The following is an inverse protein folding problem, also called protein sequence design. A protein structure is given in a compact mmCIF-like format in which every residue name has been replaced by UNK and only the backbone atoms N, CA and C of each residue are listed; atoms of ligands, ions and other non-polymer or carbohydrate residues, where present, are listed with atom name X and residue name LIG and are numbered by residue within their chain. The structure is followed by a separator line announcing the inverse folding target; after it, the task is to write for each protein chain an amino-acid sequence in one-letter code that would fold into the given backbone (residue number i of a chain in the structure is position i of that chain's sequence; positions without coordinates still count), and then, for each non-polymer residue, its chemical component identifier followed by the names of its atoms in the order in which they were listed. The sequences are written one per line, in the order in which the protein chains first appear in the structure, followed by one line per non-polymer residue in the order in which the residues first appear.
data_IF_197187773568
#
_entry.id   IF_197187773568
#
_cell.length_a   1.000
_cell.length_b   1.000
_cell.length_c   1.000
_cell.angle_alpha   90.00
_cell.angle_beta   90.00
_cell.angle_gamma   90.00
#
_symmetry.space_group_name_H-M   'P 1'
#
loop_
_entity.id
_entity.type
_entity.pdbx_description
1 polymer ?
#
# COMPACT_ATOMS: atom_id res chain seq x y z
N UNK A 1 -7.57 2.84 -41.86
CA UNK A 1 -6.59 2.40 -40.85
C UNK A 1 -6.14 3.41 -39.65
N UNK A 2 -6.76 3.76 -38.89
CA UNK A 2 -6.61 5.17 -38.26
C UNK A 2 -5.90 5.14 -37.29
N UNK A 3 -4.36 4.94 -37.30
CA UNK A 3 -3.56 5.29 -36.23
C UNK A 3 -4.38 5.90 -35.09
N UNK A 4 -4.84 5.40 -34.10
CA UNK A 4 -5.27 5.99 -32.43
C UNK A 4 -3.76 6.60 -32.06
N UNK A 5 -3.39 7.60 -32.12
CA UNK A 5 -2.13 7.90 -31.01
C UNK A 5 -2.93 7.70 -29.38
N UNK A 6 -2.45 6.72 -28.94
CA UNK A 6 -2.86 6.51 -27.62
C UNK A 6 -1.90 7.74 -27.13
N UNK A 7 -2.44 8.76 -26.36
CA UNK A 7 -1.83 9.97 -25.91
C UNK A 7 -1.95 9.59 -23.95
N UNK A 8 -1.43 8.58 -23.35
CA UNK A 8 -2.28 8.07 -22.47
C UNK A 8 -0.98 9.13 -21.61
N UNK A 9 -2.05 9.50 -20.48
CA UNK A 9 -1.76 10.86 -20.00
C UNK A 9 -0.70 10.30 -19.15
N UNK A 10 0.86 10.87 -18.91
CA UNK A 10 2.10 9.64 -17.94
C UNK A 10 1.51 10.09 -16.20
N UNK A 11 1.15 8.56 -15.92
CA UNK A 11 1.14 8.32 -14.63
C UNK A 11 2.60 9.03 -13.86
N UNK A 12 2.17 9.62 -12.25
CA UNK A 12 3.01 9.85 -11.44
C UNK A 12 3.13 8.77 -10.68
N UNK A 13 4.22 7.91 -10.05
CA UNK A 13 4.43 7.05 -9.31
C UNK A 13 5.55 7.67 -7.82
N UNK A 14 5.04 7.75 -6.84
CA UNK A 14 6.05 8.30 -5.32
C UNK A 14 5.32 7.15 -4.43
N UNK A 15 6.97 7.60 -3.28
CA UNK A 15 6.85 6.59 -2.51
C UNK A 15 5.94 6.89 -1.36
N UNK A 16 5.26 6.01 -0.65
CA UNK A 16 4.33 6.52 0.81
C UNK A 16 4.78 6.66 1.83
N UNK A 17 5.11 8.24 2.21
CA UNK A 17 5.76 9.35 2.44
C UNK A 17 4.83 9.78 3.80
N UNK A 18 4.74 10.10 4.39
CA UNK A 18 4.18 11.22 6.05
C UNK A 18 3.48 12.11 4.93
N UNK A 19 3.80 12.88 4.33
CA UNK A 19 2.74 13.76 3.75
C UNK A 19 1.69 13.25 3.21
N UNK A 20 1.86 12.29 2.65
CA UNK A 20 0.89 11.13 1.49
C UNK A 20 0.31 10.31 2.52
N UNK A 21 0.01 10.06 3.51
CA UNK A 21 -0.52 9.54 3.91
C UNK A 21 -1.98 9.73 3.90
N UNK A 22 -2.61 11.17 3.69
CA UNK A 22 -4.05 11.23 3.19
C UNK A 22 -4.08 10.51 1.69
N UNK A 23 -3.89 10.35 0.92
CA UNK A 23 -3.88 9.72 -0.57
C UNK A 23 -3.81 8.15 -0.30
N UNK A 24 -3.11 7.83 0.59
CA UNK A 24 -2.44 6.55 0.53
C UNK A 24 -4.24 5.58 1.43
N UNK A 25 -4.75 6.88 2.60
CA UNK A 25 -6.27 6.80 3.55
C UNK A 25 -7.49 6.75 2.26
N UNK A 26 -7.24 7.40 1.40
CA UNK A 26 -8.21 7.90 -0.08
C UNK A 26 -8.20 6.53 -0.64
N UNK A 27 -6.62 5.64 -1.56
CA UNK A 27 -7.06 4.76 -2.08
C UNK A 27 -7.62 3.57 -1.04
N UNK A 28 -7.58 3.50 0.09
CA UNK A 28 -8.36 2.27 1.29
C UNK A 28 -9.62 2.64 1.41
N UNK A 29 -10.06 3.58 1.86
CA UNK A 29 -11.65 3.97 2.03
C UNK A 29 -11.81 3.85 3.51
N UNK A 30 -12.91 3.74 3.62
CA UNK A 30 -13.58 3.78 5.13
C UNK A 30 -13.46 2.22 5.49
N UNK A 31 -13.21 0.62 4.41
CA UNK A 31 -13.06 -0.16 4.49
C UNK A 31 -11.51 -0.64 4.77
N UNK A 32 -10.39 -0.34 4.24
CA UNK A 32 -9.36 -0.39 4.73
C UNK A 32 -8.82 -1.66 3.77
N UNK A 33 -9.31 -1.24 2.24
CA UNK A 33 -9.12 -2.12 1.06
C UNK A 33 -9.78 -3.19 1.28
N UNK A 34 -9.58 -4.39 0.89
CA UNK A 34 -9.55 -5.86 1.29
C UNK A 34 -10.24 -5.66 3.02
N UNK A 35 -11.38 -5.45 3.11
CA UNK A 35 -11.92 -5.54 4.64
C UNK A 35 -10.34 -5.47 5.64
N UNK A 36 -10.37 -4.21 5.77
CA UNK A 36 -9.50 -3.95 6.60
C UNK A 36 -7.95 -4.15 7.09
N UNK A 37 -7.23 -4.73 5.23
CA UNK A 37 -5.92 -5.09 5.53
C UNK A 37 -4.99 -4.10 5.79
N UNK A 38 -5.38 -3.06 5.18
CA UNK A 38 -4.21 -1.63 5.57
C UNK A 38 -2.71 -2.15 4.58
N UNK A 39 -2.77 -3.52 3.80
CA UNK A 39 -1.51 -3.76 3.21
C UNK A 39 -0.49 -4.36 4.16
N UNK A 40 -1.37 -4.71 5.23
CA UNK A 40 -0.18 -5.57 6.42
C UNK A 40 0.10 -7.09 6.34
N UNK A 41 -1.05 -7.61 5.32
CA UNK A 41 -1.13 -9.29 5.36
C UNK A 41 -0.03 -10.09 5.67
N UNK A 42 0.96 -9.28 4.73
CA UNK A 42 2.37 -9.89 4.19
C UNK A 42 3.36 -9.40 5.58
N UNK A 43 2.72 -8.23 6.31
CA UNK A 43 3.86 -7.45 6.98
C UNK A 43 4.02 -8.01 8.48
N UNK A 44 2.80 -8.30 8.96
CA UNK A 44 2.68 -8.80 10.23
C UNK A 44 2.51 -10.47 9.92
N UNK A 45 2.89 -10.84 11.62
CA UNK A 45 2.34 -11.94 12.10
C UNK A 45 0.63 -12.20 11.71
N UNK A 46 0.64 -13.55 11.41
CA UNK A 46 -1.06 -14.14 11.20
C UNK A 46 -1.80 -13.34 12.00
N UNK A 47 -1.47 -14.05 13.33
CA UNK A 47 -2.28 -13.57 14.96
C UNK A 47 -2.26 -12.02 14.95
N UNK A 48 -1.00 -11.55 14.62
CA UNK A 48 -1.49 -10.04 14.70
C UNK A 48 -2.09 -9.12 13.67
N UNK A 49 -1.99 -9.84 12.63
CA UNK A 49 -3.03 -9.16 11.51
C UNK A 49 -4.20 -9.14 11.55
N UNK A 50 -4.91 -10.57 12.14
CA UNK A 50 -6.17 -10.63 12.44
C UNK A 50 -6.91 -10.17 13.71
N UNK A 51 -6.27 -9.71 14.58
CA UNK A 51 -6.48 -9.03 15.78
C UNK A 51 -6.30 -7.87 15.61
N UNK A 52 -5.71 -7.02 14.54
CA UNK A 52 -5.36 -5.80 13.97
C UNK A 52 -6.64 -5.40 13.16
N UNK A 53 -6.99 -6.46 12.40
CA UNK A 53 -7.83 -5.78 11.26
C UNK A 53 -8.96 -4.39 11.42
N UNK A 54 -8.82 -4.00 10.35
CA UNK A 54 -9.02 -2.18 10.51
C UNK A 54 -8.06 -1.56 10.92
N UNK A 55 -8.78 -0.69 12.09
CA UNK A 55 -7.61 0.02 12.66
C UNK A 55 -6.59 -0.04 13.14
N UNK A 56 -6.18 -1.40 14.01
CA UNK A 56 -5.28 -1.55 14.01
C UNK A 56 -4.08 -2.01 12.94
N UNK A 57 -4.48 -2.43 11.91
CA UNK A 57 -3.78 -2.42 10.80
C UNK A 57 -3.36 -1.28 10.15
N UNK A 58 -4.41 -0.20 10.15
CA UNK A 58 -4.19 1.38 9.88
C UNK A 58 -2.98 1.78 10.47
N UNK A 59 -3.44 1.85 11.76
CA UNK A 59 -2.49 2.34 12.97
C UNK A 59 -0.58 1.45 12.49
N UNK A 60 -0.55 0.46 12.50
CA UNK A 60 0.47 -0.33 11.78
C UNK A 60 1.10 0.37 10.73
N UNK A 61 0.59 0.39 9.58
CA UNK A 61 0.67 1.17 8.49
C UNK A 61 1.71 2.71 8.44
N UNK A 62 0.51 3.18 9.69
CA UNK A 62 1.28 4.57 9.59
C UNK A 62 2.30 4.66 10.53
N UNK A 63 2.19 3.72 11.64
CA UNK A 63 3.60 3.64 12.64
C UNK A 63 5.13 3.37 11.40
N UNK A 64 4.58 2.62 10.43
CA UNK A 64 5.87 2.26 9.80
C UNK A 64 6.39 3.26 8.70
N UNK A 65 5.21 4.24 7.94
CA UNK A 65 5.26 5.22 7.42
C UNK A 65 6.34 6.19 8.31
N UNK A 66 6.03 6.44 9.59
CA UNK A 66 6.39 7.44 10.33
C UNK A 66 7.90 6.86 11.03
N UNK A 67 8.25 6.14 10.80
CA UNK A 67 9.51 5.34 11.11
C UNK A 67 10.56 6.26 9.87
N UNK A 68 9.95 6.75 8.72
CA UNK A 68 10.88 7.23 7.85
C UNK A 68 10.91 5.97 6.50
N UNK A 69 10.60 4.71 7.10
CA UNK A 69 10.09 3.90 5.83
C UNK A 69 9.18 3.93 4.39
N UNK A 70 9.18 3.85 3.54
CA UNK A 70 8.35 3.97 2.60
C UNK A 70 8.52 2.58 1.76
N UNK A 71 6.82 2.31 2.50
CA UNK A 71 6.44 0.88 2.39
C UNK A 71 5.48 0.43 1.25
N UNK A 72 5.66 1.66 0.07
CA UNK A 72 5.55 0.94 -1.11
C UNK A 72 4.57 2.77 -2.09
N UNK A 73 4.58 2.71 -3.29
CA UNK A 73 4.11 3.53 -4.30
C UNK A 73 3.05 3.83 -4.30
N UNK A 74 2.60 4.49 -4.87
CA UNK A 74 1.01 5.43 -4.83
C UNK A 74 1.49 6.08 -6.07
N UNK A 75 0.66 5.32 -6.83
CA UNK A 75 0.29 6.00 -8.53
C UNK A 75 -0.48 7.08 -8.56
N UNK A 76 0.01 8.07 -9.35
CA UNK A 76 -1.37 9.47 -9.55
C UNK A 76 -1.62 9.74 -10.81
N UNK A 77 -3.17 9.44 -11.36
CA UNK A 77 -3.23 10.54 -12.56
C UNK A 77 -3.87 11.83 -12.59
N UNK A 78 -2.52 12.84 -12.80
CA UNK A 78 -2.29 13.85 -12.50
C UNK A 78 -2.27 14.12 -10.96
N UNK A 79 -3.00 14.99 -10.26
CA UNK A 79 -3.36 15.13 -8.50
C UNK A 79 -4.07 13.60 -7.65
N UNK A 80 -4.82 13.39 -8.77
CA UNK A 80 -5.68 12.14 -7.79
C UNK A 80 -4.82 10.76 -7.90
N UNK A 81 -4.74 10.29 -6.68
CA UNK A 81 -4.26 9.06 -6.83
C UNK A 81 -5.17 7.87 -7.00
N UNK A 82 -4.59 7.26 -7.89
CA UNK A 82 -5.40 5.72 -8.63
C UNK A 82 -4.86 4.54 -8.04
N UNK A 83 -3.81 4.02 -7.79
CA UNK A 83 -3.21 2.85 -7.44
C UNK A 83 -2.26 2.90 -6.00
N UNK A 84 -2.12 1.88 -5.59
CA UNK A 84 -1.13 1.31 -4.41
C UNK A 84 -0.38 0.03 -4.97
N UNK A 85 0.66 -0.05 -4.39
CA UNK A 85 2.07 -1.29 -4.32
C UNK A 85 2.68 -1.06 -3.53
N UNK A 86 2.32 -2.84 -2.85
CA UNK A 86 3.36 -2.57 -1.28
C UNK A 86 4.51 -2.84 -1.78
N UNK A 87 5.77 -2.67 -1.68
CA UNK A 87 7.10 -3.03 -1.81
C UNK A 87 8.34 -2.60 -1.22
N UNK A 88 8.95 -3.90 -1.03
CA UNK A 88 10.22 -3.27 -0.11
C UNK A 88 11.10 -4.92 0.53
N UNK A 89 12.17 -4.78 1.04
CA UNK A 89 12.86 -5.85 1.11
C UNK A 89 12.34 -6.82 1.56
N UNK A 90 12.65 -8.20 1.33
CA UNK A 90 11.70 -9.40 2.01
C UNK A 90 11.52 -9.30 3.18
N UNK A 91 12.75 -9.25 3.80
CA UNK A 91 12.68 -9.36 5.51
C UNK A 91 11.44 -8.40 5.98
N UNK A 92 10.68 -7.35 5.37
CA UNK A 92 9.81 -6.45 6.04
C UNK A 92 8.74 -7.34 5.88
N UNK A 93 8.88 -8.65 5.14
CA UNK A 93 7.33 -9.52 5.08
C UNK A 93 7.64 -10.09 5.71
N UNK A 94 7.20 -10.73 6.77
CA UNK A 94 7.82 -12.10 7.88
C UNK A 94 6.72 -12.99 7.64
N UNK A 95 5.48 -12.50 6.91
CA UNK A 95 4.55 -13.41 6.18
C UNK A 95 5.38 -14.49 5.20
N UNK A 96 6.09 -13.61 4.49
CA UNK A 96 6.79 -14.69 3.38
C UNK A 96 7.66 -15.60 3.44
N UNK A 97 8.40 -15.44 4.61
CA UNK A 97 9.21 -16.08 5.42
C UNK A 97 9.03 -17.41 5.70
N UNK A 98 7.88 -17.39 6.32
CA UNK A 98 7.29 -18.67 6.87
C UNK A 98 6.41 -19.31 5.96
N UNK A 99 6.32 -18.76 4.60
CA UNK A 99 5.62 -19.45 3.53
C UNK A 99 6.22 -20.68 2.59
N UNK A 100 5.74 -21.70 2.78
CA UNK A 100 6.69 -23.01 1.57
C UNK A 100 6.22 -23.02 0.22
N UNK A 101 5.39 -21.77 0.13
CA UNK A 101 5.48 -21.31 -1.73
C UNK A 101 5.95 -20.35 -2.17
N UNK A 102 6.11 -19.32 -1.42
CA UNK A 102 6.47 -18.21 -1.62
C UNK A 102 7.67 -17.67 -1.27
#
# INVERSE_FOLDING_TARGET
MTTRKNTVAAYHIHPLTQERWGDFEKLFGARGACGGCWCMLWRLPRPDFERGKGEGNRRAMRMLVRSGTAPGLIAYDGEEPVAWCSVGPRADFSGLERSRIL
#
